data_IF_329299900095
#
_entry.id   IF_329299900095
#
_cell.length_a   1.000
_cell.length_b   1.000
_cell.length_c   1.000
_cell.angle_alpha   90.00
_cell.angle_beta   90.00
_cell.angle_gamma   90.00
#
_symmetry.space_group_name_H-M   'P 1'
#
loop_
_entity.id
_entity.type
_entity.pdbx_description
1 polymer ?
#
# COMPACT_ATOMS: atom_id res chain seq x y z
N UNK A 1 18.72 -24.94 15.17
CA UNK A 1 18.98 -23.41 15.57
C UNK A 1 20.13 -22.85 14.93
N UNK A 2 21.74 -23.24 15.01
CA UNK A 2 22.43 -22.64 14.53
C UNK A 2 23.03 -22.07 12.86
N UNK A 3 22.12 -22.91 12.38
CA UNK A 3 22.37 -22.41 10.80
C UNK A 3 21.11 -21.19 10.85
N UNK A 4 19.95 -21.23 11.27
CA UNK A 4 19.58 -19.85 11.08
C UNK A 4 19.99 -19.13 11.66
N UNK A 5 20.99 -19.12 12.75
CA UNK A 5 21.64 -18.05 13.55
C UNK A 5 22.82 -17.64 13.18
N UNK A 6 23.53 -18.39 12.02
CA UNK A 6 24.71 -18.52 11.33
C UNK A 6 24.04 -17.91 9.82
N UNK A 7 23.49 -17.53 9.34
CA UNK A 7 22.46 -17.03 8.31
C UNK A 7 22.13 -15.34 8.68
N UNK A 8 21.41 -15.67 9.99
CA UNK A 8 21.15 -14.02 10.68
C UNK A 8 22.15 -13.36 10.48
N UNK A 9 22.96 -14.15 11.42
CA UNK A 9 23.97 -13.07 11.87
C UNK A 9 25.30 -12.53 10.68
N UNK A 10 25.31 -13.90 9.77
CA UNK A 10 25.96 -13.38 8.22
C UNK A 10 25.07 -12.41 7.46
N UNK A 11 23.97 -12.45 7.26
CA UNK A 11 23.11 -11.44 6.67
C UNK A 11 23.92 -9.55 7.21
N UNK A 12 23.38 -9.84 8.88
CA UNK A 12 23.33 -8.72 9.44
C UNK A 12 25.00 -8.22 9.29
N UNK A 13 25.86 -8.87 9.23
CA UNK A 13 27.47 -8.45 9.12
C UNK A 13 27.41 -7.77 7.65
N UNK A 14 27.12 -8.44 6.57
CA UNK A 14 26.79 -8.25 5.23
C UNK A 14 26.01 -7.05 5.02
N UNK A 15 25.26 -6.70 5.84
CA UNK A 15 24.48 -5.49 5.30
C UNK A 15 25.55 -3.86 6.36
N UNK A 16 26.29 -4.67 7.38
CA UNK A 16 27.01 -3.21 7.88
C UNK A 16 27.94 -3.12 7.11
N UNK A 17 28.64 -4.22 6.38
CA UNK A 17 29.80 -4.12 5.30
C UNK A 17 29.45 -3.32 4.40
N UNK A 18 28.04 -3.41 4.03
CA UNK A 18 27.78 -2.51 2.77
C UNK A 18 26.89 -0.97 3.59
N UNK A 19 27.49 -1.00 4.53
CA UNK A 19 26.89 0.56 5.64
C UNK A 19 25.55 0.70 5.81
N UNK A 20 24.94 -0.40 5.54
CA UNK A 20 23.48 -0.10 6.28
C UNK A 20 23.60 -0.44 7.57
N UNK A 21 22.54 0.06 7.82
CA UNK A 21 22.35 0.55 9.63
C UNK A 21 21.35 -0.80 9.80
N UNK A 22 21.19 -1.23 10.66
CA UNK A 22 20.25 -2.52 11.61
C UNK A 22 20.09 -2.53 12.64
N UNK A 23 18.33 -2.53 12.75
CA UNK A 23 18.27 -2.92 14.43
C UNK A 23 17.90 -4.63 14.77
N UNK A 24 18.14 -4.61 15.79
CA UNK A 24 17.59 -6.49 16.20
C UNK A 24 16.77 -6.32 17.22
N UNK A 25 15.45 -6.70 17.30
CA UNK A 25 14.75 -6.76 18.60
C UNK A 25 14.65 -8.15 18.76
N UNK A 26 15.28 -8.88 20.16
CA UNK A 26 15.39 -10.25 20.28
C UNK A 26 14.40 -10.89 20.98
N UNK A 27 13.62 -11.33 21.18
CA UNK A 27 12.38 -11.99 22.08
C UNK A 27 12.78 -13.21 22.46
N UNK A 28 12.71 -13.59 23.26
CA UNK A 28 13.21 -15.13 24.41
C UNK A 28 12.22 -16.69 23.79
N UNK A 29 11.09 -16.32 23.70
CA UNK A 29 9.68 -17.05 22.64
C UNK A 29 8.81 -15.93 22.12
N UNK A 30 8.06 -16.74 21.33
CA UNK A 30 7.03 -16.79 20.75
C UNK A 30 5.41 -17.07 21.43
N UNK A 31 4.73 -16.02 22.41
CA UNK A 31 3.77 -16.14 23.16
C UNK A 31 2.93 -14.71 22.79
N UNK A 32 1.56 -15.01 23.06
CA UNK A 32 0.11 -13.63 22.90
C UNK A 32 1.26 -12.62 23.84
N UNK A 33 1.89 -13.03 24.83
CA UNK A 33 2.48 -11.52 25.84
C UNK A 33 3.54 -11.21 24.69
N UNK A 34 5.00 -11.99 24.53
CA UNK A 34 5.79 -11.29 23.48
C UNK A 34 4.90 -11.00 22.11
N UNK A 35 4.32 -11.11 21.59
CA UNK A 35 3.48 -10.27 20.54
C UNK A 35 2.59 -9.46 20.81
N UNK A 36 2.22 -9.51 21.61
CA UNK A 36 1.23 -8.00 22.63
C UNK A 36 2.41 -7.12 22.70
N UNK A 37 3.71 -7.06 23.27
CA UNK A 37 4.91 -6.38 23.40
C UNK A 37 5.04 -5.50 21.92
N UNK A 38 5.04 -6.02 21.09
CA UNK A 38 5.92 -6.08 19.89
C UNK A 38 4.46 -5.17 19.40
N UNK A 39 3.54 -5.29 18.84
CA UNK A 39 2.47 -4.91 18.60
C UNK A 39 2.42 -3.32 19.22
N UNK A 40 2.75 -3.55 20.94
CA UNK A 40 2.51 -2.39 21.08
C UNK A 40 3.74 -1.14 21.30
N UNK A 41 5.04 -1.52 20.96
CA UNK A 41 5.88 -0.94 20.85
C UNK A 41 6.20 -0.27 19.44
N UNK A 42 5.99 -1.17 18.59
CA UNK A 42 5.59 -0.89 16.94
C UNK A 42 4.76 0.29 16.90
N UNK A 43 3.29 0.52 17.67
CA UNK A 43 2.22 1.28 18.11
C UNK A 43 2.52 3.03 18.29
N UNK A 44 3.74 2.80 19.52
CA UNK A 44 4.61 3.65 19.79
C UNK A 44 5.53 4.23 18.83
N UNK A 45 6.34 3.81 18.15
CA UNK A 45 7.18 4.21 17.55
C UNK A 45 6.89 4.95 16.33
N UNK A 46 5.60 4.33 15.35
CA UNK A 46 4.88 5.06 14.86
C UNK A 46 4.67 6.18 14.82
N UNK A 47 3.48 6.51 16.35
CA UNK A 47 2.96 7.77 16.92
C UNK A 47 4.52 8.82 17.17
N UNK A 48 5.17 8.16 18.35
CA UNK A 48 6.51 9.25 18.60
C UNK A 48 6.97 9.26 16.94
N UNK A 49 7.68 8.73 15.89
CA UNK A 49 8.39 9.29 15.33
C UNK A 49 6.73 10.38 13.83
N UNK A 50 6.08 10.18 13.91
CA UNK A 50 5.05 10.96 13.39
C UNK A 50 4.96 12.27 14.04
N UNK A 51 4.79 12.52 15.60
CA UNK A 51 5.20 13.50 16.21
C UNK A 51 6.10 14.08 16.20
N UNK A 52 7.43 13.81 15.96
CA UNK A 52 8.50 14.27 15.76
C UNK A 52 8.66 15.02 14.36
N UNK A 53 8.04 14.36 13.17
CA UNK A 53 8.09 15.00 12.14
C UNK A 53 7.07 15.81 11.78
N UNK A 54 5.83 16.52 12.36
CA UNK A 54 4.68 17.24 12.56
C UNK A 54 3.54 16.43 11.45
N UNK A 55 3.48 15.31 11.62
CA UNK A 55 2.67 14.74 10.75
C UNK A 55 1.13 13.99 11.69
N UNK A 56 0.10 13.62 11.08
CA UNK A 56 -0.77 12.93 11.68
C UNK A 56 -1.00 11.61 10.94
N UNK A 57 -0.10 10.67 12.02
CA UNK A 57 -0.08 8.89 11.90
C UNK A 57 -1.57 8.08 11.69
N UNK A 58 -2.65 8.72 12.37
CA UNK A 58 -3.98 8.14 12.14
C UNK A 58 -4.93 8.60 10.58
N UNK A 59 -4.22 9.63 9.89
CA UNK A 59 -5.56 9.59 8.71
C UNK A 59 -5.21 9.57 7.90
N UNK A 60 -5.66 8.94 6.77
CA UNK A 60 -5.45 8.29 5.59
C UNK A 60 -5.50 8.82 4.39
N UNK A 61 -5.93 10.20 3.95
CA UNK A 61 -6.37 11.35 3.26
C UNK A 61 -5.94 10.40 1.66
N UNK A 62 -5.26 10.13 1.39
CA UNK A 62 -4.80 9.35 -0.11
C UNK A 62 -5.52 8.03 -0.53
N UNK A 63 -5.96 7.21 0.30
CA UNK A 63 -6.67 6.50 0.00
C UNK A 63 -8.03 7.06 -0.26
N UNK A 64 -8.88 8.03 0.20
CA UNK A 64 -10.00 8.48 -0.53
C UNK A 64 -10.06 8.92 -1.73
N UNK A 65 -9.04 9.43 -2.01
CA UNK A 65 -8.47 10.13 -3.00
C UNK A 65 -8.79 9.04 -4.04
N UNK A 66 -7.68 7.88 -3.83
CA UNK A 66 -7.53 7.36 -4.89
C UNK A 66 -9.06 6.33 -5.17
N UNK A 67 -9.61 6.27 -4.09
CA UNK A 67 -10.94 5.15 -4.46
C UNK A 67 -11.95 6.30 -5.19
N UNK A 68 -11.65 7.82 -5.07
CA UNK A 68 -12.37 8.74 -6.20
C UNK A 68 -11.99 8.25 -7.68
N UNK A 69 -11.06 8.30 -7.89
CA UNK A 69 -10.26 8.68 -8.64
C UNK A 69 -10.55 7.30 -9.85
N UNK A 70 -10.49 6.08 -9.09
CA UNK A 70 -10.56 4.64 -9.52
C UNK A 70 -12.22 4.80 -9.68
N UNK A 71 -12.81 5.46 -9.33
CA UNK A 71 -14.37 5.31 -9.35
C UNK A 71 -15.17 6.00 -10.69
N UNK A 72 -14.00 7.23 -10.95
CA UNK A 72 -14.43 7.72 -12.30
C UNK A 72 -14.15 7.25 -13.53
N UNK A 73 -13.05 6.26 -13.39
CA UNK A 73 -12.44 5.25 -14.50
C UNK A 73 -13.59 4.47 -14.39
N UNK A 74 -13.69 3.98 -13.75
CA UNK A 74 -14.78 2.69 -13.72
C UNK A 74 -16.49 2.91 -14.27
N UNK A 75 -16.73 4.20 -13.78
CA UNK A 75 -17.80 4.49 -14.48
C UNK A 75 -18.18 4.93 -15.88
N UNK A 76 -16.89 6.12 -16.09
CA UNK A 76 -16.46 6.07 -17.68
C UNK A 76 -16.17 4.43 -18.42
N UNK A 77 -15.92 3.51 -18.11
CA UNK A 77 -15.89 2.28 -18.46
C UNK A 77 -17.16 1.54 -18.68
N UNK A 78 -18.18 1.69 -17.59
CA UNK A 78 -19.78 1.15 -17.69
C UNK A 78 -20.25 1.56 -18.67
N UNK A 79 -20.22 3.18 -18.58
CA UNK A 79 -20.91 3.85 -19.62
C UNK A 79 -20.57 3.79 -20.87
N UNK A 80 -19.64 3.18 -21.25
CA UNK A 80 -19.04 2.97 -22.77
C UNK A 80 -19.41 1.13 -23.13
N UNK A 81 -19.23 0.59 -22.04
CA UNK A 81 -19.96 -0.90 -22.39
C UNK A 81 -21.40 -0.84 -22.48
N UNK A 82 -21.82 0.26 -21.51
CA UNK A 82 -23.64 -0.19 -21.64
C UNK A 82 -23.90 0.81 -23.36
N UNK A 83 -23.34 1.64 -23.76
CA UNK A 83 -23.16 2.10 -24.85
C UNK A 83 -23.28 1.63 -26.05
N UNK A 84 -22.49 0.49 -25.95
CA UNK A 84 -21.97 -0.44 -27.03
C UNK A 84 -22.95 -1.42 -26.69
N UNK A 85 -23.39 -1.84 -26.33
CA UNK A 85 -24.09 -3.14 -25.62
C UNK A 85 -25.54 -2.83 -26.41
N UNK A 86 -25.90 -1.47 -26.18
CA UNK A 86 -27.40 -0.97 -26.43
C UNK A 86 -27.59 -1.12 -27.93
N UNK A 87 -25.86 -0.45 -29.01
CA UNK A 87 -25.82 -0.32 -30.32
C UNK A 87 -24.83 -1.31 -31.18
N UNK A 88 -25.66 -2.31 -30.91
CA UNK A 88 -24.69 -3.47 -31.51
C UNK A 88 -24.42 -3.72 -33.29
N UNK A 89 -22.77 -4.16 -32.97
CA UNK A 89 -22.76 -4.16 -34.74
C UNK A 89 -21.98 -2.78 -35.30
N UNK A 90 -21.89 -1.82 -34.66
CA UNK A 90 -21.96 -0.37 -34.68
C UNK A 90 -20.21 -0.32 -34.80
N UNK A 91 -19.02 0.26 -35.29
CA UNK A 91 -18.09 0.45 -35.49
C UNK A 91 -17.80 2.09 -35.32
N UNK A 92 -17.03 2.29 -33.92
CA UNK A 92 -16.75 4.09 -33.06
C UNK A 92 -15.04 3.64 -33.35
N UNK A 93 -14.36 5.29 -33.23
CA UNK A 93 -13.53 5.65 -33.33
C UNK A 93 -13.74 6.17 -31.68
N UNK A 94 -12.55 6.24 -30.89
CA UNK A 94 -12.43 6.90 -29.81
C UNK A 94 -13.41 8.01 -29.80
N UNK A 95 -12.92 9.20 -30.72
CA UNK A 95 -13.81 10.26 -30.16
C UNK A 95 -14.76 10.41 -30.55
N UNK A 96 -15.48 9.27 -31.80
CA UNK A 96 -16.96 9.25 -31.98
C UNK A 96 -17.60 9.51 -30.74
N UNK A 97 -16.95 8.18 -30.42
CA UNK A 97 -17.83 7.51 -28.71
C UNK A 97 -17.17 8.41 -27.46
N UNK A 98 -16.36 9.40 -27.64
CA UNK A 98 -16.92 10.17 -26.53
C UNK A 98 -17.24 11.30 -26.95
N UNK A 99 -17.93 11.65 -28.08
CA UNK A 99 -18.72 12.44 -28.63
C UNK A 99 -20.07 12.05 -28.51
N UNK A 100 -20.41 10.73 -28.31
CA UNK A 100 -21.63 10.37 -28.02
C UNK A 100 -22.25 10.20 -26.54
N UNK A 101 -20.72 9.88 -26.05
CA UNK A 101 -21.57 9.72 -24.42
C UNK A 101 -21.10 11.11 -23.67
N UNK A 102 -20.85 12.17 -23.84
CA UNK A 102 -21.02 13.65 -23.30
C UNK A 102 -20.56 13.46 -22.19
N UNK A 103 -19.65 13.83 -22.03
CA UNK A 103 -18.78 14.56 -20.55
C UNK A 103 -18.03 15.25 -20.97
N UNK A 104 -18.27 16.62 -20.68
CA UNK A 104 -17.89 17.64 -20.57
C UNK A 104 -17.15 17.51 -19.09
#
# INVERSE_FOLDING_TARGET
GDYLNGFFLGTRKALYDNKRDTITITIDEVSPRTIGILIALYERAVGLYASMIHINAYHQPGVEAGKKAAGEVIRRQVKILDYLMENPGTKYTVEALDQALGDH
#
